data_IF_449209464134
#
_entry.id   IF_449209464134
#
_cell.length_a   1.000
_cell.length_b   1.000
_cell.length_c   1.000
_cell.angle_alpha   90.00
_cell.angle_beta   90.00
_cell.angle_gamma   90.00
#
_symmetry.space_group_name_H-M   'P 1'
#
loop_
_entity.id
_entity.type
_entity.pdbx_description
1 polymer ?
#
# COMPACT_ATOMS: atom_id res chain seq x y z
N UNK A 1 -23.86 -14.89 -16.31
CA UNK A 1 -24.54 -14.82 -15.28
C UNK A 1 -23.48 -14.17 -13.89
N UNK A 2 -22.92 -13.42 -14.45
CA UNK A 2 -21.51 -12.87 -13.41
C UNK A 2 -20.97 -11.65 -13.14
N UNK A 3 -22.29 -10.78 -12.75
CA UNK A 3 -22.28 -9.23 -12.57
C UNK A 3 -22.44 -9.29 -11.06
N UNK A 4 -22.93 -10.00 -10.67
CA UNK A 4 -24.04 -10.28 -9.04
C UNK A 4 -22.71 -10.00 -8.10
N UNK A 5 -21.40 -10.58 -7.81
CA UNK A 5 -20.66 -10.48 -7.31
C UNK A 5 -19.74 -8.89 -6.48
N UNK A 6 -19.97 -8.00 -7.38
CA UNK A 6 -18.72 -7.10 -7.40
C UNK A 6 -18.88 -6.02 -6.25
N UNK A 7 -19.70 -6.41 -5.62
CA UNK A 7 -20.32 -4.85 -4.28
C UNK A 7 -20.85 -5.86 -2.47
N UNK A 8 -20.94 -7.24 -2.40
CA UNK A 8 -21.26 -7.64 -1.65
C UNK A 8 -19.66 -8.28 -0.88
N UNK A 9 -19.65 -7.69 0.55
CA UNK A 9 -18.68 -8.27 1.30
C UNK A 9 -19.02 -8.79 1.91
N UNK A 10 -18.06 -10.19 2.33
CA UNK A 10 -17.83 -10.85 3.83
C UNK A 10 -16.57 -10.65 4.74
N UNK A 11 -17.28 -10.20 6.16
CA UNK A 11 -16.27 -10.13 6.82
C UNK A 11 -15.79 -11.65 7.24
N UNK A 12 -14.41 -12.28 6.99
CA UNK A 12 -13.57 -13.01 7.23
C UNK A 12 -13.63 -13.74 8.63
N UNK A 13 -13.95 -12.51 9.26
CA UNK A 13 -13.62 -13.21 11.13
C UNK A 13 -15.09 -13.68 11.85
N UNK A 14 -16.24 -12.57 10.87
CA UNK A 14 -17.51 -13.34 11.38
C UNK A 14 -18.93 -13.29 10.40
N UNK A 15 -18.14 -13.62 9.20
CA UNK A 15 -19.08 -14.20 8.52
C UNK A 15 -20.49 -13.20 7.89
N UNK A 16 -20.08 -11.99 8.69
CA UNK A 16 -21.58 -10.77 8.39
C UNK A 16 -21.14 -10.39 6.48
N UNK A 17 -22.16 -10.07 5.67
CA UNK A 17 -21.79 -9.56 5.00
C UNK A 17 -22.41 -8.18 5.13
N UNK A 18 -21.77 -7.10 4.38
CA UNK A 18 -21.94 -6.20 3.84
C UNK A 18 -21.83 -5.56 2.88
N UNK A 19 -22.52 -4.04 2.45
CA UNK A 19 -21.83 -3.36 1.06
C UNK A 19 -20.85 -2.81 1.31
N UNK A 20 -19.99 -2.89 0.35
CA UNK A 20 -18.47 -2.47 0.24
C UNK A 20 -18.87 -0.83 0.32
N UNK A 21 -19.64 -0.64 -0.35
CA UNK A 21 -19.58 1.13 -0.48
C UNK A 21 -19.77 1.90 0.51
N UNK A 22 -21.27 1.16 1.14
CA UNK A 22 -21.65 1.97 2.70
C UNK A 22 -21.82 1.42 4.01
N UNK A 23 -20.70 0.65 4.16
CA UNK A 23 -20.40 -0.63 4.76
C UNK A 23 -21.92 -0.95 5.87
N UNK A 24 -22.70 -0.70 5.69
CA UNK A 24 -23.96 -1.41 6.11
C UNK A 24 -24.18 -3.08 5.76
N UNK A 25 -25.55 -3.43 7.26
CA UNK A 25 -25.30 -4.92 6.14
C UNK A 25 -25.86 -5.44 5.22
N UNK A 26 -25.43 -6.54 4.94
CA UNK A 26 -26.00 -7.24 3.62
C UNK A 26 -27.61 -7.52 3.69
N UNK A 27 -28.89 -6.72 3.68
CA UNK A 27 -29.72 -7.71 3.74
C UNK A 27 -30.98 -7.69 2.58
N UNK A 28 -32.33 -8.19 2.72
CA UNK A 28 -33.02 -8.75 1.33
C UNK A 28 -33.67 -7.29 1.22
N UNK A 29 -33.47 -6.44 1.81
CA UNK A 29 -34.43 -5.21 1.36
C UNK A 29 -33.07 -3.92 0.77
N UNK A 30 -31.89 -4.16 0.46
CA UNK A 30 -30.80 -3.95 0.18
C UNK A 30 -30.64 -4.31 -1.04
N UNK A 31 -31.96 -4.05 -1.73
CA UNK A 31 -32.27 -4.78 -3.27
C UNK A 31 -31.74 -4.51 -4.53
N UNK A 32 -30.98 -3.34 -4.66
CA UNK A 32 -30.89 -3.00 -6.11
C UNK A 32 -29.48 -3.28 -6.63
N UNK A 33 -28.98 -3.49 -6.93
CA UNK A 33 -27.52 -4.02 -7.57
C UNK A 33 -26.87 -2.49 -7.63
N UNK A 34 -27.66 -1.63 -8.38
CA UNK A 34 -27.28 -0.43 -8.32
C UNK A 34 -28.13 0.84 -7.33
N UNK A 35 -28.45 0.52 -6.22
CA UNK A 35 -29.37 1.52 -5.70
C UNK A 35 -28.55 1.44 -4.11
N UNK A 36 -27.18 1.22 -3.90
CA UNK A 36 -26.75 1.76 -2.93
C UNK A 36 -26.80 3.23 -2.74
N UNK A 37 -27.90 4.07 -2.46
CA UNK A 37 -28.43 5.56 -2.61
C UNK A 37 -27.51 5.96 -1.60
N UNK A 38 -26.91 4.83 -0.04
CA UNK A 38 -26.33 5.81 1.04
C UNK A 38 -25.09 6.79 0.76
N UNK A 39 -25.33 7.67 0.79
CA UNK A 39 -24.08 8.85 0.67
C UNK A 39 -23.41 8.31 1.91
N UNK A 40 -22.31 7.75 1.72
CA UNK A 40 -21.00 7.45 2.64
C UNK A 40 -20.50 9.17 2.97
N UNK A 41 -20.45 9.06 4.35
CA UNK A 41 -20.83 10.39 4.82
C UNK A 41 -19.01 10.93 4.63
N UNK A 42 -18.59 12.47 4.38
CA UNK A 42 -17.75 13.02 3.97
C UNK A 42 -16.93 12.28 4.92
N UNK A 43 -17.01 12.12 6.53
CA UNK A 43 -16.11 11.88 7.47
C UNK A 43 -15.37 10.37 7.51
N UNK A 44 -16.46 9.39 6.60
CA UNK A 44 -16.19 7.89 6.67
C UNK A 44 -15.56 7.83 5.18
N UNK A 45 -15.08 9.07 4.30
CA UNK A 45 -14.71 8.26 3.24
C UNK A 45 -13.31 9.29 3.39
N UNK A 46 -13.16 10.07 3.90
CA UNK A 46 -11.86 10.89 4.95
C UNK A 46 -11.07 9.96 5.25
N UNK A 47 -11.47 9.17 6.41
CA UNK A 47 -11.28 8.12 7.27
C UNK A 47 -10.22 6.97 6.69
N UNK A 48 -11.71 6.35 5.79
CA UNK A 48 -11.06 5.28 4.84
C UNK A 48 -9.67 5.70 4.00
N UNK A 49 -9.78 6.61 3.07
CA UNK A 49 -8.57 7.39 2.70
C UNK A 49 -7.82 7.72 3.88
N UNK A 50 -7.25 8.58 4.70
CA UNK A 50 -6.49 8.27 5.94
C UNK A 50 -5.83 6.96 6.10
N UNK A 51 -6.75 5.76 6.23
CA UNK A 51 -6.33 4.65 6.65
C UNK A 51 -5.27 3.87 5.39
N UNK A 52 -5.61 3.94 4.54
CA UNK A 52 -5.08 3.41 3.20
C UNK A 52 -3.85 3.79 2.42
N UNK A 53 -4.09 5.67 2.98
CA UNK A 53 -2.58 6.10 2.98
C UNK A 53 -1.76 5.96 3.76
N UNK A 54 -2.16 5.17 5.43
CA UNK A 54 -1.27 5.35 6.16
C UNK A 54 -0.92 3.97 6.26
N UNK A 55 -1.63 2.68 5.99
CA UNK A 55 -1.43 1.50 5.87
C UNK A 55 -0.32 1.40 4.82
N UNK A 56 -0.21 1.88 3.63
CA UNK A 56 0.65 2.06 2.49
C UNK A 56 2.04 2.69 3.20
N UNK A 57 2.29 3.85 3.77
CA UNK A 57 3.06 4.46 4.72
C UNK A 57 4.03 3.35 5.49
N UNK A 58 3.47 2.80 6.29
CA UNK A 58 3.54 2.06 7.45
C UNK A 58 4.07 0.88 6.73
N UNK A 59 3.43 0.37 5.79
CA UNK A 59 4.38 -1.18 5.26
C UNK A 59 5.49 -0.43 4.24
N UNK A 60 5.84 0.51 4.03
CA UNK A 60 7.15 0.81 3.34
C UNK A 60 8.34 1.53 4.42
N UNK A 61 7.72 2.17 5.57
CA UNK A 61 8.37 2.25 6.66
C UNK A 61 8.87 1.13 7.27
N UNK A 62 8.40 -0.18 6.84
CA UNK A 62 8.70 -1.68 7.86
C UNK A 62 9.68 -2.48 6.86
N UNK A 63 9.05 -2.26 5.58
CA UNK A 63 10.21 -2.84 4.66
C UNK A 63 11.81 -2.11 4.76
N UNK A 64 11.53 -0.81 4.45
CA UNK A 64 12.95 -0.08 4.92
C UNK A 64 13.49 -0.52 5.95
N UNK A 65 13.31 -0.66 7.30
CA UNK A 65 14.05 -1.90 8.49
C UNK A 65 14.26 -2.92 7.79
N UNK A 66 13.80 -3.66 7.53
CA UNK A 66 14.18 -4.96 7.29
C UNK A 66 15.03 -4.72 6.16
N UNK A 67 15.05 -3.59 4.74
CA UNK A 67 16.46 -3.65 3.82
C UNK A 67 17.50 -3.31 4.91
N UNK A 68 17.25 -2.35 6.03
CA UNK A 68 18.77 -2.00 6.41
C UNK A 68 18.99 -2.83 7.55
N UNK A 69 18.42 -3.81 7.85
CA UNK A 69 18.80 -5.62 8.73
C UNK A 69 19.47 -6.11 7.48
N UNK A 70 19.21 -6.35 6.59
CA UNK A 70 19.70 -7.22 5.39
C UNK A 70 20.81 -6.57 4.84
N UNK A 71 21.10 -5.17 4.86
CA UNK A 71 22.32 -4.38 4.66
C UNK A 71 23.37 -5.03 6.06
N UNK A 72 23.04 -4.98 7.36
CA UNK A 72 23.64 -4.92 8.55
C UNK A 72 24.08 -6.67 8.23
N UNK A 73 23.26 -7.53 7.84
CA UNK A 73 23.87 -8.75 7.39
C UNK A 73 24.68 -8.96 6.65
N UNK A 74 24.38 -8.73 5.44
CA UNK A 74 25.47 -9.01 4.44
C UNK A 74 26.90 -7.70 4.86
N UNK A 75 26.72 -6.88 5.42
CA UNK A 75 28.20 -6.20 6.12
C UNK A 75 28.76 -7.21 6.97
N UNK A 76 28.25 -7.81 7.73
CA UNK A 76 28.72 -8.71 8.82
C UNK A 76 29.45 -9.82 7.90
N UNK A 77 28.94 -10.48 6.94
CA UNK A 77 29.57 -11.66 6.12
C UNK A 77 30.86 -10.96 5.26
N UNK A 78 30.73 -9.50 4.32
CA UNK A 78 31.60 -9.15 3.90
C UNK A 78 33.30 -9.04 4.88
N UNK A 79 33.23 -8.66 6.04
CA UNK A 79 34.00 -8.64 6.79
C UNK A 79 34.80 -10.40 6.68
N UNK A 80 34.40 -10.85 6.61
CA UNK A 80 35.03 -12.32 6.85
C UNK A 80 35.94 -12.30 5.72
N UNK A 81 37.54 -13.08 5.97
CA UNK A 81 38.47 -13.11 5.59
C UNK A 81 38.38 -13.68 3.80
N UNK A 82 36.82 -15.02 3.93
CA UNK A 82 37.26 -15.79 2.73
C UNK A 82 36.28 -15.95 1.68
N UNK A 83 36.15 -14.15 1.51
CA UNK A 83 34.67 -14.13 1.22
C UNK A 83 35.28 -12.57 0.25
N UNK A 84 34.80 -12.89 -1.22
CA UNK A 84 35.48 -11.28 -2.32
C UNK A 84 34.56 -9.98 -1.65
N UNK A 85 35.21 -9.28 -2.06
CA UNK A 85 33.85 -8.04 -1.70
C UNK A 85 32.47 -8.32 -2.05
N UNK A 86 31.73 -7.89 -1.51
CA UNK A 86 30.36 -7.57 -1.52
C UNK A 86 29.99 -6.43 -1.72
N UNK A 87 30.31 -5.68 -2.33
CA UNK A 87 30.10 -4.26 -2.17
C UNK A 87 29.06 -3.62 -3.45
N UNK A 88 29.14 -4.82 -4.33
CA UNK A 88 27.79 -4.63 -5.26
C UNK A 88 26.37 -4.94 -4.30
N UNK A 89 26.51 -5.85 -3.46
CA UNK A 89 25.21 -6.01 -3.03
C UNK A 89 24.62 -5.21 -1.86
N UNK A 90 25.87 -5.00 -0.85
CA UNK A 90 25.74 -3.83 -0.09
C UNK A 90 24.94 -2.09 -0.68
N UNK A 91 25.53 -1.93 -1.88
CA UNK A 91 25.57 -0.76 -2.71
C UNK A 91 23.94 -1.35 -2.87
N UNK A 92 23.69 -2.50 -3.62
CA UNK A 92 21.98 -2.74 -3.74
C UNK A 92 20.83 -2.65 -2.70
N UNK A 93 21.50 -3.23 -1.29
CA UNK A 93 20.74 -2.77 -0.26
C UNK A 93 20.59 -1.60 0.29
N UNK A 94 21.64 -0.59 -0.26
CA UNK A 94 21.22 0.92 0.02
C UNK A 94 20.06 1.47 -0.57
N UNK A 95 20.47 1.17 -2.29
CA UNK A 95 19.62 1.58 -3.07
C UNK A 95 18.00 1.32 -2.49
N UNK A 96 17.38 0.20 -2.39
CA UNK A 96 16.51 -0.52 -1.92
C UNK A 96 15.83 -0.05 0.01
N UNK A 97 16.81 0.26 0.52
CA UNK A 97 16.84 1.08 1.89
C UNK A 97 15.90 2.41 1.11
N UNK A 98 16.73 3.42 0.60
CA UNK A 98 16.51 4.68 0.06
C UNK A 98 14.98 4.83 -0.67
N UNK A 99 14.84 3.51 -1.64
CA UNK A 99 13.49 3.33 -2.37
C UNK A 99 12.38 3.41 -1.76
N UNK A 100 12.71 2.24 -0.67
CA UNK A 100 11.59 2.44 0.47
C UNK A 100 11.08 3.03 1.04
N UNK A 101 12.07 4.26 1.52
CA UNK A 101 12.41 5.76 1.94
C UNK A 101 11.50 6.43 1.76
N UNK A 102 11.90 7.28 -0.12
CA UNK A 102 10.95 7.34 -1.28
C UNK A 102 9.48 6.56 -1.32
N UNK A 103 9.25 5.82 -1.49
CA UNK A 103 7.73 5.60 -1.15
C UNK A 103 6.76 5.47 0.25
N UNK A 104 7.73 5.99 1.08
CA UNK A 104 6.87 5.78 2.50
C UNK A 104 6.47 7.50 2.09
N UNK A 105 7.46 8.20 2.14
CA UNK A 105 7.23 10.03 1.84
C UNK A 105 6.15 9.96 0.45
N UNK A 106 6.37 9.41 -0.46
CA UNK A 106 5.20 9.26 -1.81
C UNK A 106 3.99 9.22 -0.89
N UNK A 107 3.58 8.30 -0.35
CA UNK A 107 2.39 8.12 0.10
C UNK A 107 1.24 9.52 1.35
N UNK A 108 2.35 9.94 2.08
CA UNK A 108 2.17 11.18 2.65
C UNK A 108 2.01 12.06 1.38
N UNK A 109 3.08 12.44 0.61
CA UNK A 109 2.68 13.66 -0.91
C UNK A 109 1.72 13.50 -1.21
N UNK A 110 1.34 12.27 -1.65
CA UNK A 110 0.08 12.20 -2.33
C UNK A 110 -1.20 12.18 -1.50
N UNK A 111 -1.42 11.89 -0.39
CA UNK A 111 -2.55 11.87 0.79
C UNK A 111 -2.87 13.44 0.33
N UNK A 112 -1.95 14.81 0.62
CA UNK A 112 -1.90 15.88 0.68
C UNK A 112 -2.00 16.60 -0.49
N UNK A 113 -1.84 15.90 -1.66
CA UNK A 113 -1.89 16.64 -2.96
C UNK A 113 -2.90 16.33 -3.56
N UNK A 114 -3.93 15.83 -3.32
CA UNK A 114 -4.93 15.12 -4.34
C UNK A 114 -5.94 16.36 -5.13
N UNK A 115 -5.45 17.11 -4.43
CA UNK A 115 -6.07 18.76 -5.65
C UNK A 115 -5.44 19.35 -6.58
N UNK A 116 -4.35 18.77 -6.90
CA UNK A 116 -2.94 19.00 -7.37
C UNK A 116 -3.08 18.63 -9.36
N UNK A 117 -3.12 19.23 -10.25
CA UNK A 117 -3.48 18.89 -11.62
C UNK A 117 -2.50 17.73 -12.53
N UNK A 118 -1.75 17.38 -11.65
CA UNK A 118 -0.65 16.37 -12.01
C UNK A 118 -0.16 14.88 -10.92
N UNK A 119 -1.18 15.23 -9.93
CA UNK A 119 -1.31 13.90 -9.50
C UNK A 119 -1.28 12.77 -9.95
N UNK A 120 -2.10 12.41 -11.68
CA UNK A 120 -2.21 11.56 -12.13
C UNK A 120 -0.24 10.72 -12.67
N UNK A 121 -0.06 11.64 -12.90
CA UNK A 121 1.28 11.37 -13.57
C UNK A 121 2.20 11.27 -12.68
N UNK A 122 2.30 11.41 -11.18
CA UNK A 122 3.27 11.21 -10.35
C UNK A 122 3.10 9.99 -9.55
N UNK A 123 1.53 9.44 -9.47
CA UNK A 123 1.24 8.31 -9.26
C UNK A 123 1.60 7.20 -10.15
N UNK A 124 1.52 7.43 -11.63
CA UNK A 124 2.19 6.04 -12.28
C UNK A 124 3.58 6.32 -11.70
N UNK A 125 4.21 6.91 -11.69
CA UNK A 125 5.77 6.87 -11.20
C UNK A 125 5.52 6.58 -10.36
N UNK A 126 5.11 6.22 -9.12
CA UNK A 126 5.26 5.81 -7.80
C UNK A 126 5.03 4.50 -8.30
N UNK A 127 3.88 3.83 -8.65
CA UNK A 127 3.34 2.53 -8.82
C UNK A 127 4.62 2.58 -9.51
N UNK A 128 5.56 2.59 -10.84
CA UNK A 128 6.50 2.17 -11.45
C UNK A 128 7.69 2.10 -10.54
N UNK A 129 7.99 2.51 -9.70
CA UNK A 129 9.03 2.89 -9.11
C UNK A 129 8.65 1.85 -8.01
N UNK A 130 7.33 1.05 -7.52
CA UNK A 130 7.07 0.13 -6.29
C UNK A 130 6.80 -1.14 -7.07
N UNK A 131 6.95 -1.34 -8.08
CA UNK A 131 7.10 -2.38 -8.91
C UNK A 131 7.99 -3.30 -9.08
N UNK A 132 9.35 -2.20 -9.31
CA UNK A 132 10.89 -2.68 -9.23
C UNK A 132 11.45 -2.87 -7.97
N UNK A 133 11.06 -2.09 -6.65
CA UNK A 133 11.53 -1.92 -5.47
C UNK A 133 10.83 -3.28 -5.12
N UNK A 134 9.79 -3.69 -5.57
CA UNK A 134 9.24 -5.40 -5.08
C UNK A 134 10.07 -5.92 -6.07
N UNK A 135 10.39 -5.93 -6.96
CA UNK A 135 11.30 -7.08 -7.80
C UNK A 135 12.47 -7.24 -7.40
N UNK A 136 13.76 -6.26 -6.40
CA UNK A 136 15.07 -5.98 -5.76
C UNK A 136 14.91 -6.81 -4.73
#
# INVERSE_FOLDING_TARGET
SSLSTLRSMTCAKCNHGFCWHCLKPWRPTHKDYYNCSAMVSKAARQEKRFQDYNERCTFHHQAREFAVSLRNRVSSISEMPEIRTLTFVLDTCKVLEQARKVLAYSCVYSYYSQDTERVDIMEEQIESLELHTNSL
#
